data_IF_614557896859
#
_entry.id   IF_614557896859
#
_cell.length_a   1.000
_cell.length_b   1.000
_cell.length_c   1.000
_cell.angle_alpha   90.00
_cell.angle_beta   90.00
_cell.angle_gamma   90.00
#
_symmetry.space_group_name_H-M   'P 1'
#
loop_
_entity.id
_entity.type
_entity.pdbx_description
1 polymer ?
#
# COMPACT_ATOMS: atom_id res chain seq x y z
N UNK A 1 -11.55 -0.50 -14.79
CA UNK A 1 -10.11 -0.58 -14.79
C UNK A 1 -9.18 -0.97 -13.69
N UNK A 2 -8.56 -1.99 -13.42
CA UNK A 2 -7.53 -1.82 -12.02
C UNK A 2 -6.41 -1.35 -12.35
N UNK A 3 -5.61 -1.06 -11.51
CA UNK A 3 -4.33 -0.22 -11.70
C UNK A 3 -3.28 -1.13 -12.22
N UNK A 4 -3.13 -2.58 -11.94
CA UNK A 4 -2.08 -3.18 -12.30
C UNK A 4 -2.71 -3.30 -13.60
N UNK A 5 -3.97 -3.42 -14.17
CA UNK A 5 -3.88 -3.79 -15.79
C UNK A 5 -3.22 -2.24 -16.53
N UNK A 6 -3.99 -0.94 -15.81
CA UNK A 6 -3.22 0.20 -16.48
C UNK A 6 -1.58 0.32 -16.79
N UNK A 7 -0.89 0.13 -15.06
CA UNK A 7 0.22 0.18 -15.43
C UNK A 7 1.01 -1.17 -16.33
N UNK A 8 0.38 -2.23 -16.37
CA UNK A 8 0.95 -3.12 -17.20
C UNK A 8 0.50 -2.66 -18.87
N UNK A 9 -0.36 -2.63 -19.03
CA UNK A 9 -1.37 -2.56 -20.48
C UNK A 9 -1.00 -1.36 -21.35
N UNK A 10 -0.90 -0.27 -20.60
CA UNK A 10 -1.27 1.50 -20.95
C UNK A 10 0.32 2.07 -20.52
N UNK A 11 1.11 1.57 -19.21
CA UNK A 11 2.05 2.41 -19.49
C UNK A 11 3.41 1.39 -19.72
N UNK A 12 3.04 -0.02 -19.87
CA UNK A 12 3.86 -1.24 -20.34
C UNK A 12 5.13 -1.29 -19.37
N UNK A 13 4.39 -0.79 -17.82
CA UNK A 13 5.57 -0.96 -17.15
C UNK A 13 5.53 -2.48 -16.21
N UNK A 14 6.23 -3.61 -16.82
CA UNK A 14 5.93 -5.32 -16.90
C UNK A 14 6.45 -5.61 -15.57
N UNK A 15 7.35 -4.85 -14.92
CA UNK A 15 8.16 -5.33 -13.49
C UNK A 15 7.09 -5.44 -12.20
N UNK A 16 5.98 -4.78 -12.42
CA UNK A 16 4.76 -5.12 -11.80
C UNK A 16 4.09 -6.43 -11.99
N UNK A 17 3.82 -7.70 -11.27
CA UNK A 17 3.85 -8.83 -11.95
C UNK A 17 1.90 -9.34 -11.58
N UNK A 18 1.69 -10.31 -12.52
CA UNK A 18 0.08 -10.73 -12.15
C UNK A 18 0.36 -11.90 -11.77
N UNK A 19 -0.45 -12.21 -11.01
CA UNK A 19 -0.19 -13.61 -9.72
C UNK A 19 -1.80 -13.58 -9.30
N UNK A 20 -2.13 -13.83 -8.48
CA UNK A 20 -3.73 -14.22 -8.31
C UNK A 20 -4.36 -13.26 -8.54
N UNK A 21 -4.37 -12.29 -8.97
CA UNK A 21 -5.51 -11.19 -9.03
C UNK A 21 -6.20 -10.85 -8.30
N UNK A 22 -6.38 -11.67 -6.84
CA UNK A 22 -7.08 -11.65 -5.73
C UNK A 22 -6.58 -10.89 -4.30
N UNK A 23 -5.76 -9.97 -4.49
CA UNK A 23 -4.84 -9.48 -3.50
C UNK A 23 -4.18 -10.40 -2.19
N UNK A 24 -3.98 -11.92 -2.77
CA UNK A 24 -3.06 -12.57 -1.72
C UNK A 24 -1.54 -13.10 -1.93
N UNK A 25 -1.61 -12.67 -3.11
CA UNK A 25 0.16 -12.96 -3.33
C UNK A 25 1.27 -12.10 -3.45
N UNK A 26 0.81 -10.94 -3.30
CA UNK A 26 1.94 -9.69 -3.41
C UNK A 26 2.48 -9.57 -4.88
N UNK A 27 2.41 -10.23 -5.70
CA UNK A 27 3.32 -9.87 -7.03
C UNK A 27 2.96 -8.71 -7.52
N UNK A 28 1.86 -8.42 -7.24
CA UNK A 28 1.42 -7.10 -8.10
C UNK A 28 1.65 -5.74 -6.85
N UNK A 29 2.78 -6.07 -6.10
CA UNK A 29 2.65 -4.96 -4.87
C UNK A 29 3.18 -3.72 -5.63
N UNK A 30 2.71 -2.33 -5.33
CA UNK A 30 3.20 -0.74 -6.00
C UNK A 30 3.40 -0.38 -4.00
N UNK A 31 3.91 0.95 -4.91
CA UNK A 31 3.71 1.83 -3.68
C UNK A 31 2.56 2.97 -4.24
N UNK A 32 1.82 3.69 -3.03
CA UNK A 32 0.91 4.79 -3.28
C UNK A 32 1.39 5.75 -2.05
N UNK A 33 1.81 6.59 -2.74
CA UNK A 33 2.14 7.89 -1.83
C UNK A 33 0.81 8.87 -1.88
N UNK A 34 0.21 9.41 -0.99
CA UNK A 34 -0.24 10.16 -0.32
C UNK A 34 -0.36 10.89 0.38
N UNK A 35 -0.40 12.51 -0.47
CA UNK A 35 -0.12 13.94 0.16
C UNK A 35 -0.56 14.33 1.79
N UNK A 36 0.20 14.23 2.79
CA UNK A 36 -0.26 14.81 3.94
C UNK A 36 0.52 15.67 4.61
N UNK A 37 -0.49 17.00 4.35
CA UNK A 37 0.53 18.03 4.76
C UNK A 37 1.41 18.69 4.23
N UNK A 38 2.95 18.85 4.06
CA UNK A 38 3.92 19.06 3.67
C UNK A 38 4.93 17.81 3.21
N UNK A 39 4.31 16.71 3.52
CA UNK A 39 4.82 14.96 2.91
C UNK A 39 4.10 14.50 2.34
N UNK A 40 4.69 13.24 2.21
CA UNK A 40 3.98 11.88 1.55
C UNK A 40 3.83 10.85 2.30
N UNK A 41 3.25 10.54 2.42
CA UNK A 41 2.85 9.15 3.08
C UNK A 41 2.87 7.81 2.49
N UNK A 42 3.78 7.14 2.07
CA UNK A 42 3.71 6.01 1.04
C UNK A 42 3.13 4.74 2.05
N UNK A 43 1.82 4.20 1.10
CA UNK A 43 1.72 2.58 1.45
C UNK A 43 1.69 1.41 0.35
N UNK A 44 2.04 0.35 0.69
CA UNK A 44 2.11 -1.10 -0.06
C UNK A 44 0.99 -1.48 -0.40
N UNK A 45 0.83 -1.31 -1.55
CA UNK A 45 -0.88 -1.59 -1.86
C UNK A 45 -0.90 -3.05 -2.67
N UNK A 46 -1.97 -3.63 -2.90
CA UNK A 46 -1.65 -4.40 -4.64
C UNK A 46 -2.65 -4.24 -5.20
N UNK A 47 -2.04 -3.78 -6.28
CA UNK A 47 -2.77 -3.38 -7.57
C UNK A 47 -4.05 -3.35 -8.30
N UNK A 48 -3.80 -5.25 -8.24
CA UNK A 48 -4.46 -5.79 -9.30
C UNK A 48 -6.24 -5.73 -8.23
N UNK A 49 -6.54 -5.14 -7.24
CA UNK A 49 -7.73 -4.60 -6.13
C UNK A 49 -7.82 -3.46 -6.21
N UNK A 50 -6.86 -2.29 -6.53
CA UNK A 50 -6.75 -0.98 -7.04
C UNK A 50 -7.78 -0.75 -8.06
N UNK A 51 -8.36 0.25 -7.76
CA UNK A 51 -9.41 0.91 -8.82
C UNK A 51 -8.51 1.93 -9.11
N UNK A 52 -8.82 2.65 -10.95
CA UNK A 52 -7.30 3.28 -11.14
C UNK A 52 -8.11 4.90 -10.69
N UNK A 53 -9.14 4.48 -10.27
CA UNK A 53 -9.62 5.93 -10.23
C UNK A 53 -9.05 6.53 -8.59
N UNK A 54 -8.95 5.34 -7.89
CA UNK A 54 -8.22 6.46 -5.89
C UNK A 54 -7.10 6.03 -6.34
N UNK A 55 -6.43 5.84 -7.64
CA UNK A 55 -4.75 6.53 -8.06
C UNK A 55 -5.05 7.90 -7.88
N UNK A 56 -5.83 9.06 -8.65
CA UNK A 56 -6.24 10.36 -8.61
C UNK A 56 -5.58 10.96 -7.43
N UNK A 57 -4.76 12.08 -7.75
CA UNK A 57 -3.63 12.80 -6.44
C UNK A 57 -2.90 12.55 -6.28
N UNK A 58 -2.88 11.14 -6.03
CA UNK A 58 -1.70 9.82 -5.50
C UNK A 58 -0.32 9.43 -6.62
N UNK A 59 0.72 9.45 -5.95
CA UNK A 59 2.03 8.94 -6.49
C UNK A 59 2.32 7.55 -6.40
N UNK A 60 2.26 6.96 -7.52
CA UNK A 60 2.07 5.76 -8.21
C UNK A 60 3.62 5.48 -7.99
N UNK A 61 4.20 4.31 -7.37
CA UNK A 61 4.98 3.63 -7.82
C UNK A 61 5.58 2.41 -7.83
N UNK A 62 6.02 1.95 -9.05
CA UNK A 62 6.43 0.40 -9.50
C UNK A 62 7.74 0.16 -9.41
N UNK A 63 8.49 -1.01 -9.42
CA UNK A 63 9.66 -1.80 -9.49
C UNK A 63 10.38 -0.19 -10.24
N UNK A 64 9.74 -0.09 -11.33
CA UNK A 64 10.94 1.06 -12.09
C UNK A 64 10.76 1.60 -11.90
N UNK A 65 10.04 2.72 -11.49
CA UNK A 65 10.35 4.08 -10.36
C UNK A 65 11.18 4.21 -9.38
N UNK A 66 11.38 2.60 -8.69
CA UNK A 66 12.54 2.57 -7.51
C UNK A 66 14.25 2.86 -8.49
N UNK A 67 13.88 2.06 -9.20
CA UNK A 67 15.38 1.44 -9.39
C UNK A 67 16.07 2.86 -10.41
N UNK A 68 17.88 3.16 -10.05
CA UNK A 68 18.26 4.16 -9.84
C UNK A 68 19.50 2.95 -11.64
N UNK A 69 20.77 4.03 -11.60
CA UNK A 69 21.70 4.05 -12.21
C UNK A 69 22.58 2.35 -11.94
N UNK A 70 22.52 1.99 -10.78
CA UNK A 70 22.80 0.60 -9.62
C UNK A 70 22.01 0.18 -8.66
N UNK A 71 22.10 -1.01 -8.40
CA UNK A 71 20.88 -1.40 -7.45
C UNK A 71 21.07 -0.46 -5.88
N UNK A 72 19.89 0.10 -5.75
CA UNK A 72 19.72 0.51 -4.62
C UNK A 72 19.79 -0.85 -3.06
N UNK A 73 20.12 -0.61 -1.90
CA UNK A 73 20.25 -0.88 -0.74
C UNK A 73 19.30 -2.18 -0.94
N UNK A 74 18.28 -1.54 -1.08
CA UNK A 74 16.92 -2.84 -0.91
C UNK A 74 17.30 -3.75 -1.65
N UNK A 75 17.52 -3.63 -2.83
CA UNK A 75 18.28 -4.91 -4.30
C UNK A 75 19.12 -5.46 -3.84
N UNK A 76 20.31 -4.72 -3.42
CA UNK A 76 21.92 -5.11 -3.18
C UNK A 76 21.27 -6.47 -1.82
N UNK A 77 20.75 -6.09 -0.74
CA UNK A 77 20.43 -6.96 0.33
C UNK A 77 19.83 -8.15 -0.77
N UNK A 78 18.88 -8.28 -1.54
CA UNK A 78 18.60 -9.54 -2.15
C UNK A 78 19.53 -10.02 -2.59
N UNK A 79 20.15 -9.37 -3.54
CA UNK A 79 21.49 -9.99 -4.66
C UNK A 79 22.68 -10.67 -2.99
N UNK A 80 22.61 -9.90 -2.24
CA UNK A 80 23.87 -10.63 -1.37
C UNK A 80 23.13 -11.67 -0.34
N UNK A 81 21.89 -11.68 -0.22
CA UNK A 81 21.80 -12.67 0.52
C UNK A 81 20.73 -13.47 -0.40
N UNK A 82 21.33 -13.91 -1.48
CA UNK A 82 20.18 -15.00 -2.50
C UNK A 82 19.26 -15.31 -2.49
N UNK A 83 18.31 -13.84 -2.04
CA UNK A 83 16.35 -13.97 -1.94
C UNK A 83 15.87 -13.97 -3.20
N UNK A 84 16.47 -14.12 -4.00
CA UNK A 84 15.97 -14.15 -5.56
C UNK A 84 16.39 -15.61 -6.13
N UNK A 85 15.34 -16.28 -6.49
CA UNK A 85 15.72 -17.74 -7.31
C UNK A 85 14.71 -17.55 -8.89
N UNK A 86 13.72 -17.89 -8.71
CA UNK A 86 12.83 -17.19 -10.18
C UNK A 86 12.57 -16.14 -10.68
N UNK A 87 12.82 -15.04 -9.54
CA UNK A 87 12.36 -13.72 -9.59
C UNK A 87 10.93 -13.14 -9.95
N UNK A 88 10.27 -14.27 -9.87
CA UNK A 88 8.78 -13.66 -10.06
C UNK A 88 8.31 -13.28 -9.11
N UNK A 89 8.36 -12.76 -7.82
CA UNK A 89 7.80 -12.27 -6.87
C UNK A 89 9.06 -11.23 -6.03
N UNK A 90 10.01 -11.52 -6.15
CA UNK A 90 11.07 -10.14 -6.20
C UNK A 90 10.86 -8.81 -6.47
N UNK A 91 10.56 -8.43 -7.18
CA UNK A 91 9.63 -7.07 -7.88
C UNK A 91 8.95 -6.60 -6.31
N UNK A 92 7.91 -7.50 -6.24
CA UNK A 92 6.61 -6.98 -5.12
C UNK A 92 7.60 -6.82 -3.41
N UNK A 93 8.42 -7.84 -3.50
CA UNK A 93 9.29 -7.87 -2.09
C UNK A 93 9.92 -6.51 -1.87
N UNK A 94 10.85 -6.12 -3.01
CA UNK A 94 11.39 -4.64 -3.25
C UNK A 94 11.10 -3.58 -3.12
N UNK A 95 9.56 -3.76 -3.17
CA UNK A 95 8.51 -2.48 -3.43
C UNK A 95 7.93 -2.61 -2.00
N UNK A 96 7.76 -3.54 -1.34
CA UNK A 96 7.10 -3.83 -0.23
C UNK A 96 8.17 -3.54 0.94
N UNK A 97 9.43 -3.77 0.82
CA UNK A 97 10.12 -3.13 1.75
C UNK A 97 10.96 -1.94 1.48
N UNK A 98 10.70 -1.16 0.51
CA UNK A 98 11.25 0.10 -0.15
C UNK A 98 9.99 0.90 0.85
N UNK A 99 9.18 0.41 0.85
CA UNK A 99 7.96 0.72 1.23
C UNK A 99 8.01 1.72 2.77
N UNK A 100 8.75 0.07 3.69
CA UNK A 100 8.67 0.26 4.58
C UNK A 100 9.92 1.25 5.19
N UNK A 101 10.97 1.20 4.52
CA UNK A 101 12.14 2.15 4.68
C UNK A 101 11.66 3.59 4.48
N UNK A 102 10.37 3.97 3.75
CA UNK A 102 9.81 5.18 3.64
C UNK A 102 9.08 5.95 4.50
N UNK A 103 8.74 4.92 5.27
CA UNK A 103 7.71 5.10 7.19
C UNK A 103 8.34 5.13 8.76
N UNK A 104 8.30 6.24 9.21
CA UNK A 104 8.69 5.96 10.39
C UNK A 104 8.38 5.11 11.40
N UNK A 105 8.65 3.52 10.98
CA UNK A 105 8.74 2.89 11.68
C UNK A 105 10.14 2.42 12.56
N UNK A 106 10.10 2.16 14.05
CA UNK A 106 11.21 1.48 14.58
C UNK A 106 11.98 0.12 13.66
N UNK A 107 13.01 0.20 13.29
CA UNK A 107 13.85 -0.68 12.38
C UNK A 107 14.41 -1.57 12.92
N UNK A 108 12.98 -2.44 13.31
CA UNK A 108 13.28 -3.77 14.05
C UNK A 108 13.40 -5.10 13.04
N UNK A 109 13.32 -6.50 13.12
CA UNK A 109 13.09 -7.63 12.43
C UNK A 109 11.80 -7.66 12.13
N UNK A 110 10.96 -7.78 13.06
CA UNK A 110 9.16 -7.84 13.35
C UNK A 110 9.18 -6.98 12.35
N UNK A 111 9.03 -5.74 12.45
CA UNK A 111 8.49 -4.36 11.20
C UNK A 111 9.38 -4.94 9.85
N UNK A 112 10.00 -5.21 9.69
CA UNK A 112 10.37 -5.41 8.70
C UNK A 112 9.19 -6.60 7.78
N UNK A 113 9.63 -8.27 8.86
CA UNK A 113 8.85 -8.88 7.99
C UNK A 113 7.49 -8.60 8.26
N UNK A 114 6.85 -7.56 8.62
CA UNK A 114 5.44 -7.38 8.46
C UNK A 114 5.04 -7.04 7.39
N UNK A 115 6.30 -5.70 7.18
CA UNK A 115 6.10 -4.93 5.85
C UNK A 115 5.90 -6.17 4.40
N UNK A 116 6.73 -7.17 4.46
CA UNK A 116 6.43 -7.93 3.27
C UNK A 116 5.47 -9.48 3.49
N UNK A 117 4.80 -9.48 4.53
CA UNK A 117 3.73 -10.17 5.35
C UNK A 117 2.50 -10.59 3.75
N UNK A 118 2.57 -9.44 3.35
CA UNK A 118 1.52 -9.66 1.80
C UNK A 118 2.15 -10.69 0.63
N UNK A 119 3.42 -10.65 0.96
CA UNK A 119 4.10 -11.19 -0.81
C UNK A 119 4.39 -12.70 -0.22
N UNK A 120 3.83 -13.64 -1.50
CA UNK A 120 4.21 -14.86 -1.31
C UNK A 120 5.69 -15.31 -2.23
N UNK A 121 6.92 -15.84 -1.55
CA UNK A 121 7.57 -16.83 -2.37
C UNK A 121 7.49 -18.42 -2.56
N UNK A 122 7.28 -19.02 -3.37
CA UNK A 122 7.61 -20.25 -3.88
C UNK A 122 8.85 -20.98 -3.29
N UNK A 123 9.67 -20.42 -4.15
CA UNK A 123 11.14 -21.02 -4.09
C UNK A 123 12.26 -21.16 -3.07
N UNK A 124 12.38 -20.01 -2.07
CA UNK A 124 13.68 -19.71 -1.12
C UNK A 124 13.34 -20.02 -0.02
N UNK A 125 11.86 -20.43 0.33
CA UNK A 125 11.20 -20.47 2.00
C UNK A 125 11.41 -19.85 2.75
N UNK A 126 11.94 -18.52 2.41
CA UNK A 126 11.88 -17.27 2.82
C UNK A 126 13.21 -16.85 3.61
N UNK A 127 13.40 -17.47 4.16
CA UNK A 127 15.15 -17.58 4.92
C UNK A 127 15.74 -16.45 4.44
N UNK A 128 16.34 -16.80 2.83
CA UNK A 128 16.57 -15.62 2.03
C UNK A 128 16.81 -14.23 2.25
N UNK A 129 15.27 -14.13 2.07
CA UNK A 129 14.36 -12.92 2.62
C UNK A 129 14.44 -12.25 3.32
N UNK A 130 14.33 -13.07 4.61
CA UNK A 130 14.40 -12.53 6.33
C UNK A 130 15.26 -11.87 6.23
N UNK A 131 16.49 -12.71 5.82
CA UNK A 131 17.65 -12.03 6.14
C UNK A 131 18.03 -10.85 5.01
N UNK A 132 17.54 -11.09 3.70
CA UNK A 132 17.45 -9.34 3.14
C UNK A 132 17.20 -8.33 4.09
N UNK A 133 15.90 -8.72 4.82
CA UNK A 133 14.83 -7.97 5.51
C UNK A 133 15.61 -7.45 6.63
N UNK A 134 16.09 -8.17 7.39
CA UNK A 134 16.92 -8.17 8.85
C UNK A 134 18.24 -6.94 8.36
N UNK A 135 18.95 -7.44 7.22
CA UNK A 135 20.11 -6.25 6.78
C UNK A 135 20.11 -5.13 6.55
N UNK A 136 18.39 -4.64 5.80
CA UNK A 136 17.99 -3.73 5.70
C UNK A 136 17.54 -2.74 6.97
N UNK A 137 17.09 -3.83 8.00
CA UNK A 137 17.29 -2.73 9.31
C UNK A 137 18.42 -2.21 9.52
N UNK A 138 19.76 -2.56 9.93
CA UNK A 138 20.69 -2.54 10.43
C UNK A 138 21.04 -0.65 9.51
N UNK A 139 20.70 -0.52 8.35
CA UNK A 139 20.95 0.44 7.42
C UNK A 139 19.72 1.78 8.09
N UNK A 140 19.00 1.16 8.60
CA UNK A 140 17.48 2.05 9.04
C UNK A 140 17.86 2.26 10.38
N UNK A 141 18.94 1.57 11.45
CA UNK A 141 19.42 2.22 12.24
C UNK A 141 20.25 3.10 12.17
N UNK A 142 20.73 3.18 11.00
CA UNK A 142 21.41 4.77 10.75
C UNK A 142 20.94 5.94 10.78
N UNK A 143 19.64 6.24 10.68
CA UNK A 143 18.34 7.37 10.39
C UNK A 143 18.18 8.20 11.42
N UNK A 144 18.83 8.00 13.17
CA UNK A 144 18.47 8.28 14.30
C UNK A 144 17.66 9.53 14.36
N UNK A 145 16.38 9.11 13.67
CA UNK A 145 15.65 10.56 13.71
C UNK A 145 14.96 11.05 12.20
N UNK A 146 16.34 11.26 11.64
CA UNK A 146 16.13 11.64 10.33
C UNK A 146 14.65 11.18 9.74
N UNK A 147 13.95 12.56 9.01
CA UNK A 147 12.57 11.97 7.86
C UNK A 147 13.53 10.98 6.94
N UNK A 148 12.25 10.21 7.38
CA UNK A 148 12.42 9.04 6.38
C UNK A 148 12.50 8.70 4.42
N UNK A 149 11.73 10.22 3.81
CA UNK A 149 12.12 10.32 3.04
C UNK A 149 13.36 10.76 2.53
N UNK A 150 13.75 12.20 3.52
CA UNK A 150 15.25 12.43 3.72
C UNK A 150 16.32 11.49 3.62
N UNK A 151 16.14 10.03 4.11
CA UNK A 151 17.20 9.58 4.52
C UNK A 151 17.36 8.55 3.54
N UNK A 152 16.01 7.93 2.88
CA UNK A 152 16.16 7.34 2.12
C UNK A 152 16.34 7.82 0.68
N UNK A 153 16.46 9.00 -0.01
CA UNK A 153 17.14 9.84 -0.62
C UNK A 153 18.48 9.71 -0.81
N UNK A 154 19.28 9.97 0.38
CA UNK A 154 20.31 10.23 0.80
C UNK A 154 21.50 9.10 0.99
N UNK A 155 20.56 7.83 1.25
CA UNK A 155 20.87 6.51 0.89
C UNK A 155 20.72 5.77 -0.56
N UNK A 156 20.44 6.21 -1.03
CA UNK A 156 20.19 5.88 -2.68
C UNK A 156 19.04 4.88 -2.55
N UNK A 157 18.39 4.37 -1.61
CA UNK A 157 16.86 3.91 -1.23
C UNK A 157 15.82 4.30 -2.08
N UNK A 158 15.65 5.01 -2.97
CA UNK A 158 14.44 6.15 -3.92
C UNK A 158 15.58 6.95 -4.67
N UNK A 159 15.51 7.42 -5.60
CA UNK A 159 15.51 8.31 -6.73
C UNK A 159 15.41 9.83 -6.00
N UNK A 160 16.34 10.20 -6.76
CA UNK A 160 15.89 11.86 -6.10
C UNK A 160 14.53 12.52 -6.50
N UNK A 161 14.03 11.95 -7.71
CA UNK A 161 12.91 12.44 -8.44
C UNK A 161 11.76 12.64 -7.09
N UNK A 162 11.99 11.78 -6.03
CA UNK A 162 11.22 11.72 -4.60
C UNK A 162 10.49 13.26 -4.37
N UNK A 163 11.98 13.86 -4.18
CA UNK A 163 11.95 15.16 -3.44
C UNK A 163 10.92 16.14 -4.18
N UNK A 164 10.53 16.05 -5.12
CA UNK A 164 9.63 16.97 -6.55
C UNK A 164 8.16 16.58 -5.80
N UNK A 165 7.70 15.49 -5.50
CA UNK A 165 6.59 14.60 -5.37
C UNK A 165 5.54 15.72 -4.37
N UNK A 166 6.48 16.19 -3.54
CA UNK A 166 5.41 16.57 -2.17
C UNK A 166 4.60 17.85 -3.07
N UNK A 167 5.56 19.02 -3.66
CA UNK A 167 4.68 19.93 -4.56
C UNK A 167 3.67 19.92 -5.75
N UNK A 168 4.70 18.57 -6.43
CA UNK A 168 3.46 18.35 -7.72
C UNK A 168 1.99 17.75 -7.19
N UNK A 169 2.27 17.15 -6.15
CA UNK A 169 0.54 16.09 -5.62
C UNK A 169 0.10 17.68 -5.29
N UNK A 170 0.52 18.69 -4.79
CA UNK A 170 -0.53 19.85 -4.60
C UNK A 170 -1.04 20.79 -5.90
N UNK A 171 -0.36 20.19 -6.85
CA UNK A 171 -0.80 21.12 -8.27
C UNK A 171 -1.81 20.41 -8.88
N UNK A 172 -2.36 19.17 -8.22
CA UNK A 172 -3.73 17.84 -8.64
C UNK A 172 -5.14 18.56 -8.09
N UNK A 173 -5.73 18.98 -8.74
CA UNK A 173 -7.27 19.40 -8.54
C UNK A 173 -7.91 18.10 -8.26
N UNK A 174 -8.67 18.10 -7.16
CA UNK A 174 -9.65 17.03 -6.54
C UNK A 174 -10.68 16.83 -7.82
N UNK A 175 -11.00 15.54 -7.94
CA UNK A 175 -12.20 15.50 -8.81
C UNK A 175 -13.26 15.06 -8.32
N UNK A 176 -14.09 16.49 -7.85
CA UNK A 176 -15.39 15.64 -6.87
C UNK A 176 -16.78 15.47 -8.41
N UNK A 177 -16.99 14.10 -8.30
CA UNK A 177 -17.86 13.60 -9.06
C UNK A 177 -19.49 13.13 -8.17
N UNK A 178 -20.11 14.48 -7.63
CA UNK A 178 -21.44 14.14 -6.90
C UNK A 178 -22.58 13.76 -7.63
N UNK A 179 -23.02 12.77 -7.62
CA UNK A 179 -24.10 11.68 -8.31
C UNK A 179 -24.84 10.61 -7.77
N UNK A 180 -25.75 10.95 -7.12
CA UNK A 180 -27.08 10.14 -6.67
C UNK A 180 -27.05 8.68 -7.21
N UNK A 181 -26.95 9.19 -8.84
CA UNK A 181 -27.32 7.93 -9.64
C UNK A 181 -26.16 6.97 -10.06
N UNK A 182 -25.19 7.39 -9.67
CA UNK A 182 -23.64 6.67 -9.83
C UNK A 182 -23.38 5.47 -8.65
N UNK A 183 -23.15 4.61 -9.09
CA UNK A 183 -22.46 3.42 -8.04
C UNK A 183 -21.40 3.62 -7.40
N UNK A 184 -20.97 4.10 -6.00
CA UNK A 184 -20.42 4.59 -5.44
C UNK A 184 -19.14 3.28 -4.75
N UNK A 185 -17.71 3.56 -4.93
CA UNK A 185 -16.77 2.77 -4.66
C UNK A 185 -15.57 3.22 -3.89
N UNK A 186 -15.59 3.03 -2.43
CA UNK A 186 -14.29 3.26 -1.73
C UNK A 186 -13.31 2.60 -2.02
N UNK A 187 -12.79 1.45 -1.03
CA UNK A 187 -11.57 0.87 -1.45
C UNK A 187 -11.84 -0.27 -2.82
N UNK A 188 -12.92 -0.42 -2.97
CA UNK A 188 -13.55 -1.49 -4.23
C UNK A 188 -12.71 -2.51 -4.26
N UNK A 189 -11.58 -3.17 -3.04
CA UNK A 189 -11.47 -4.44 -3.16
C UNK A 189 -12.43 -5.86 -3.08
N UNK A 190 -13.48 -5.79 -2.70
CA UNK A 190 -14.29 -6.66 -3.13
C UNK A 190 -15.09 -6.79 -3.84
N UNK A 191 -15.39 -5.99 -4.11
CA UNK A 191 -16.10 -5.08 -5.81
C UNK A 191 -15.45 -6.14 -7.02
N UNK A 192 -14.07 -5.81 -6.79
CA UNK A 192 -13.32 -6.02 -7.72
C UNK A 192 -12.84 -7.92 -8.03
N UNK A 193 -12.46 -8.22 -6.93
CA UNK A 193 -12.83 -10.03 -6.71
C UNK A 193 -13.95 -10.19 -7.17
N UNK A 194 -15.40 -9.82 -6.70
CA UNK A 194 -16.70 -10.17 -7.02
C UNK A 194 -17.36 -10.32 -8.33
N UNK A 195 -16.80 -9.04 -8.87
CA UNK A 195 -17.09 -7.96 -10.18
C UNK A 195 -16.87 -8.35 -11.13
N UNK A 196 -15.84 -8.49 -11.17
CA UNK A 196 -14.64 -7.47 -11.93
C UNK A 196 -14.90 -7.56 -13.21
N UNK A 197 -15.81 -9.07 -14.02
CA UNK A 197 -15.80 -8.33 -15.45
C UNK A 197 -17.09 -7.52 -15.83
N UNK A 198 -18.36 -6.91 -15.01
CA UNK A 198 -19.27 -6.50 -15.13
C UNK A 198 -18.89 -4.65 -14.02
N UNK A 199 -18.17 -4.82 -13.23
CA UNK A 199 -17.71 -3.10 -12.78
C UNK A 199 -16.83 -2.42 -13.77
N UNK A 200 -16.01 -2.95 -14.86
CA UNK A 200 -15.32 -2.31 -15.56
C UNK A 200 -16.28 -1.49 -16.77
N UNK A 201 -17.69 -2.26 -17.02
CA UNK A 201 -18.38 -1.20 -17.52
C UNK A 201 -19.29 -0.05 -17.34
N UNK A 202 -19.44 -0.09 -15.91
CA UNK A 202 -20.00 0.50 -14.64
C UNK A 202 -19.83 2.44 -14.91
N UNK A 203 -20.29 3.18 -14.73
CA UNK A 203 -19.93 4.30 -13.96
C UNK A 203 -19.95 4.32 -12.72
N UNK A 204 -18.50 4.95 -12.64
CA UNK A 204 -18.16 4.88 -10.99
C UNK A 204 -17.94 6.12 -10.29
N UNK A 205 -18.26 6.46 -9.00
CA UNK A 205 -18.42 7.56 -8.04
C UNK A 205 -17.03 7.06 -6.87
N UNK A 206 -15.71 7.23 -6.83
CA UNK A 206 -14.97 6.95 -6.31
C UNK A 206 -14.58 8.09 -5.16
N UNK A 207 -15.24 7.33 -3.78
CA UNK A 207 -15.77 7.87 -2.74
C UNK A 207 -14.60 7.61 -1.69
N UNK A 208 -13.24 6.87 -1.75
CA UNK A 208 -12.58 6.52 -1.04
C UNK A 208 -11.87 7.73 -0.31
N UNK A 209 -11.57 9.00 -0.95
CA UNK A 209 -10.73 9.55 -0.63
C UNK A 209 -11.64 11.15 -0.35
N UNK A 210 -13.00 10.97 0.18
CA UNK A 210 -14.11 12.17 0.31
C UNK A 210 -13.55 12.03 2.08
N UNK A 211 -12.94 13.73 2.29
CA UNK A 211 -12.96 13.34 4.05
C UNK A 211 -13.93 13.74 4.70
N UNK A 212 -15.17 13.89 4.31
CA UNK A 212 -16.41 13.99 4.63
C UNK A 212 -17.16 12.43 5.34
N UNK A 213 -16.40 11.39 4.43
CA UNK A 213 -16.73 10.03 4.66
C UNK A 213 -15.28 9.13 5.56
N UNK A 214 -14.97 10.06 6.11
CA UNK A 214 -13.55 9.47 6.84
C UNK A 214 -13.22 9.81 8.24
N UNK A 215 -12.55 8.77 9.26
CA UNK A 215 -12.78 8.93 10.12
C UNK A 215 -13.59 8.67 11.80
N UNK A 216 -13.19 8.53 13.00
CA UNK A 216 -13.71 7.59 13.39
C UNK A 216 -13.94 8.33 14.54
N UNK A 217 -15.34 8.94 15.24
CA UNK A 217 -15.36 9.43 16.85
C UNK A 217 -16.40 9.08 17.36
N UNK A 218 -16.06 8.90 18.84
CA UNK A 218 -17.00 8.80 19.73
C UNK A 218 -17.76 9.98 20.15
N UNK A 219 -19.07 9.66 20.33
CA UNK A 219 -20.04 10.60 20.58
C UNK A 219 -20.62 9.90 21.38
N UNK A 220 -21.21 10.32 22.97
CA UNK A 220 -21.20 10.15 24.10
C UNK A 220 -20.61 8.42 24.34
N UNK A 221 -21.99 7.69 24.27
CA UNK A 221 -22.13 6.05 24.32
C UNK A 221 -21.80 5.27 22.85
N UNK A 222 -21.86 5.64 21.73
CA UNK A 222 -21.62 5.45 20.01
C UNK A 222 -20.45 5.79 19.76
N UNK A 223 -20.49 4.84 18.63
CA UNK A 223 -19.19 5.18 17.50
C UNK A 223 -19.08 5.57 16.34
N UNK A 224 -19.48 6.63 15.79
CA UNK A 224 -19.49 7.18 14.30
C UNK A 224 -18.06 6.86 13.55
N UNK A 225 -18.36 6.05 12.69
CA UNK A 225 -17.61 5.78 11.55
C UNK A 225 -17.54 5.85 10.13
N UNK A 226 -16.95 7.23 9.31
CA UNK A 226 -16.98 6.98 8.15
C UNK A 226 -17.00 6.11 7.07
N UNK A 227 -17.97 6.17 5.90
CA UNK A 227 -18.04 4.98 5.35
C UNK A 227 -16.75 4.55 4.26
N UNK A 228 -16.10 5.54 4.31
CA UNK A 228 -14.92 5.31 3.78
C UNK A 228 -13.43 5.09 4.25
N UNK A 229 -13.75 4.76 6.14
CA UNK A 229 -12.82 4.22 6.69
C UNK A 229 -12.37 3.01 6.48
N UNK A 230 -10.47 3.00 6.50
CA UNK A 230 -9.96 1.35 6.07
C UNK A 230 -10.02 0.80 7.38
N UNK A 231 -9.64 -0.58 6.88
CA UNK A 231 -9.63 -1.52 8.33
C UNK A 231 -8.69 -1.11 9.08
N UNK A 232 -7.03 -0.73 8.08
CA UNK A 232 -5.97 -0.17 8.64
C UNK A 232 -6.15 0.71 10.02
N UNK A 233 -7.34 1.76 9.51
CA UNK A 233 -7.53 3.14 10.75
C UNK A 233 -7.95 2.75 11.64
N UNK A 234 -9.29 1.51 11.25
CA UNK A 234 -10.08 0.67 12.63
C UNK A 234 -8.90 0.33 13.64
N UNK A 235 -7.74 -0.60 13.28
CA UNK A 235 -6.87 -0.85 13.84
C UNK A 235 -5.80 -0.31 14.56
N UNK A 236 -5.70 0.64 14.36
CA UNK A 236 -4.85 1.94 15.11
C UNK A 236 -5.64 2.87 15.94
N UNK A 237 -6.97 2.91 15.36
CA UNK A 237 -7.98 3.78 16.25
C UNK A 237 -7.97 4.01 18.05
N UNK A 238 -7.21 5.12 18.42
CA UNK A 238 -7.51 5.13 19.68
C UNK A 238 -8.85 4.71 20.64
N UNK A 239 -10.17 5.07 19.62
CA UNK A 239 -11.55 4.60 20.19
C UNK A 239 -11.81 3.25 20.23
N UNK A 240 -11.32 2.57 19.36
CA UNK A 240 -11.60 0.98 18.93
C UNK A 240 -10.29 0.16 19.48
N UNK A 241 -9.19 1.02 19.77
CA UNK A 241 -8.27 0.27 20.83
C UNK A 241 -8.76 0.09 22.13
N UNK A 242 -9.06 0.94 23.01
CA UNK A 242 -9.70 1.22 23.83
C UNK A 242 -11.39 0.03 24.41
N UNK A 243 -12.12 0.09 23.05
CA UNK A 243 -13.32 -0.19 23.52
C UNK A 243 -12.82 -1.45 22.92
N UNK A 244 -11.88 -1.98 22.01
CA UNK A 244 -11.61 -3.82 21.37
C UNK A 244 -10.50 -3.78 21.12
N UNK A 245 -9.59 -4.05 22.24
CA UNK A 245 -8.17 -3.94 22.47
C UNK A 245 -8.20 -5.20 21.55
N UNK A 246 -8.48 -6.97 21.65
CA UNK A 246 -8.07 -7.61 20.61
C UNK A 246 -8.20 -7.41 19.14
N UNK A 247 -9.17 -6.00 19.15
CA UNK A 247 -9.09 -6.22 17.71
C UNK A 247 -8.13 -6.14 16.43
N UNK A 248 -6.98 -5.52 16.75
CA UNK A 248 -5.98 -5.22 16.38
C UNK A 248 -4.68 -6.42 15.95
N UNK A 249 -5.20 -7.75 16.62
CA UNK A 249 -4.67 -8.78 16.73
C UNK A 249 -5.60 -9.38 15.28
N UNK A 250 -7.00 -9.21 15.65
CA UNK A 250 -7.56 -10.10 15.03
C UNK A 250 -7.55 -9.93 13.42
N UNK A 251 -7.45 -8.18 13.67
CA UNK A 251 -7.35 -7.81 12.00
C UNK A 251 -5.72 -8.29 11.85
N UNK A 252 -4.79 -8.29 12.24
CA UNK A 252 -3.28 -8.63 11.99
C UNK A 252 -3.41 -10.53 11.15
N UNK A 253 -4.15 -11.15 12.09
CA UNK A 253 -4.75 -12.61 11.46
C UNK A 253 -5.55 -12.76 10.70
N UNK A 254 -6.71 -11.69 10.02
CA UNK A 254 -7.07 -12.02 9.00
C UNK A 254 -7.08 -11.50 8.02
N UNK A 255 -6.62 -10.62 7.97
CA UNK A 255 -6.09 -9.68 6.73
C UNK A 255 -4.66 -9.15 6.31
N UNK A 256 -3.71 -10.34 7.16
CA UNK A 256 -2.26 -9.67 7.42
C UNK A 256 -1.95 -8.92 8.04
N UNK A 257 -0.31 -8.78 8.67
CA UNK A 257 0.20 -7.71 9.25
C UNK A 257 0.30 -6.18 8.91
N UNK A 258 0.40 -6.56 7.04
CA UNK A 258 0.32 -5.06 6.25
C UNK A 258 -0.62 -4.10 6.40
N UNK A 259 -0.35 -2.79 7.01
CA UNK A 259 -1.50 -1.67 6.48
C UNK A 259 -1.45 -1.55 4.73
N UNK A 260 -2.70 -2.14 4.37
CA UNK A 260 -2.66 -1.57 2.91
C UNK A 260 -2.64 -3.40 1.98
N UNK A 261 -2.26 -3.97 2.42
CA UNK A 261 -2.28 -5.24 1.18
C UNK A 261 -3.60 -6.01 1.98
N UNK A 262 -4.09 -6.53 2.63
CA UNK A 262 -4.94 -7.64 3.27
C UNK A 262 -6.08 -6.91 3.84
N UNK A 263 -5.53 -5.90 4.17
CA UNK A 263 -6.65 -5.40 5.60
C UNK A 263 -7.70 -4.42 4.67
N UNK A 264 -7.55 -3.92 3.34
CA UNK A 264 -8.91 -3.61 2.49
C UNK A 264 -9.63 -4.33 1.91
N UNK A 265 -9.58 -5.90 1.79
CA UNK A 265 -10.61 -6.78 1.59
C UNK A 265 -11.62 -7.05 2.38
N UNK A 266 -11.72 -7.50 3.20
CA UNK A 266 -12.80 -7.82 4.35
C UNK A 266 -13.92 -7.07 5.20
N UNK A 267 -13.53 -5.64 4.72
CA UNK A 267 -14.82 -4.40 4.87
C UNK A 267 -14.76 -3.56 4.16
N UNK A 268 -15.31 -3.60 2.90
CA UNK A 268 -15.60 -2.83 1.73
C UNK A 268 -17.33 -2.78 2.39
N UNK A 269 -17.52 -2.49 2.99
CA UNK A 269 -18.89 -1.95 3.59
C UNK A 269 -19.55 -1.17 2.09
N UNK A 270 -19.71 -2.38 1.25
CA UNK A 270 -20.43 -1.65 0.32
C UNK A 270 -21.87 -1.69 0.34
N UNK A 271 -22.09 0.08 0.60
CA UNK A 271 -23.68 -0.04 0.83
C UNK A 271 -24.44 -0.18 0.00
N UNK A 272 -25.17 -1.62 1.05
CA UNK A 272 -25.70 -2.89 -0.03
C UNK A 272 -27.49 -2.26 0.84
N UNK A 273 -27.26 -1.65 1.84
CA UNK A 273 -28.16 -1.18 2.51
C UNK A 273 -27.99 0.62 3.04
N UNK A 274 -28.35 1.30 2.18
CA UNK A 274 -29.26 2.77 2.41
C UNK A 274 -29.83 3.15 1.44
#
# INVERSE_FOLDING_TARGET
MTLLDFVRYQKHLVGTKIGCREGDCGACTILVGEACDDKVNYHSVTSCLMPIGNAHGKHIVTIEGINGANLNIVQQSFVDQGATQCGFCTPGFIVALTGYCLNDHLPTRENAIDAMNGNICRCTGYKSIEKAATSINENLKLRNGQDPLTFAIANNIVPDYFKTIPGRLKEIKSINKDSEKIKKVAGGTDLYVQQHDTIVHEELDFILDNSLLKGITQINNSCEMGASTTVSEMAYSPVFIKHFPALKNIIKLSCGAVPGIRGRRKLDVSSKNM
#
